data_IF_254715264157
#
_entry.id   IF_254715264157
#
_cell.length_a   1.000
_cell.length_b   1.000
_cell.length_c   1.000
_cell.angle_alpha   90.00
_cell.angle_beta   90.00
_cell.angle_gamma   90.00
#
_symmetry.space_group_name_H-M   'P 1'
#
loop_
_entity.id
_entity.type
_entity.pdbx_description
1 polymer ?
#
# COMPACT_ATOMS: atom_id res chain seq x y z
N UNK A 1 10.52 3.73 2.27
CA UNK A 1 8.74 3.35 2.48
C UNK A 1 8.18 4.50 0.98
N UNK A 2 7.10 3.52 0.54
CA UNK A 2 6.57 4.34 -1.11
C UNK A 2 5.16 4.73 -0.77
N UNK A 3 5.00 5.48 -1.16
CA UNK A 3 3.07 6.01 -0.94
C UNK A 3 2.50 5.24 -1.67
N UNK A 4 0.86 4.83 -1.38
CA UNK A 4 0.48 3.91 -2.49
C UNK A 4 -0.09 4.32 -3.73
N UNK A 5 0.77 5.39 -4.76
CA UNK A 5 0.30 5.91 -5.80
C UNK A 5 2.11 4.93 -6.09
N UNK A 6 3.07 5.43 -5.98
CA UNK A 6 4.38 4.56 -5.79
C UNK A 6 4.37 3.60 -6.05
N UNK A 7 4.10 2.37 -4.88
CA UNK A 7 3.21 1.21 -4.77
C UNK A 7 2.80 1.22 -5.63
N UNK A 8 1.64 1.07 -6.02
CA UNK A 8 0.64 0.60 -7.15
C UNK A 8 1.08 0.79 -8.67
N UNK A 9 2.50 1.94 -8.84
CA UNK A 9 3.62 2.00 -10.12
C UNK A 9 4.12 0.52 -9.89
N UNK A 10 4.70 0.24 -9.21
CA UNK A 10 6.08 -1.06 -8.55
C UNK A 10 5.03 -2.03 -8.86
N UNK A 11 3.93 -2.58 -8.21
CA UNK A 11 3.44 -3.68 -8.14
C UNK A 11 2.78 -4.05 -9.31
N UNK A 12 2.49 -2.97 -10.32
CA UNK A 12 1.18 -2.76 -11.16
C UNK A 12 -0.16 -3.11 -10.45
N UNK A 13 -0.48 -3.08 -9.40
CA UNK A 13 -1.68 -3.30 -8.81
C UNK A 13 -2.37 -2.06 -8.32
N UNK A 14 -3.40 -2.19 -9.12
CA UNK A 14 -4.32 -0.67 -8.77
C UNK A 14 -4.07 -0.07 -7.08
N UNK A 15 -4.41 1.12 -7.13
CA UNK A 15 -4.72 2.00 -5.80
C UNK A 15 -6.09 1.27 -5.25
N UNK A 16 -7.07 1.14 -6.07
CA UNK A 16 -8.03 0.58 -5.48
C UNK A 16 -7.99 -0.97 -4.76
N UNK A 17 -7.30 -1.78 -5.52
CA UNK A 17 -6.80 -2.90 -5.53
C UNK A 17 -6.11 -2.73 -3.89
N UNK A 18 -4.74 -2.59 -3.53
CA UNK A 18 -4.45 -2.19 -2.46
C UNK A 18 -5.39 -1.55 -1.37
N UNK A 19 -6.28 -0.33 -1.55
CA UNK A 19 -7.38 -0.32 -0.72
C UNK A 19 -8.36 -1.14 -0.36
N UNK A 20 -8.49 -2.13 -1.35
CA UNK A 20 -9.32 -3.78 -1.16
C UNK A 20 -8.69 -4.38 -0.36
N UNK A 21 -7.00 -4.95 -0.46
CA UNK A 21 -6.27 -5.65 0.17
C UNK A 21 -6.39 -5.17 1.49
N UNK A 22 -6.26 -4.24 1.57
CA UNK A 22 -5.81 -3.92 3.30
C UNK A 22 -7.29 -4.08 4.31
N UNK A 23 -8.74 -3.70 3.53
CA UNK A 23 -9.80 -3.81 4.28
C UNK A 23 -9.93 -5.64 4.19
N UNK A 24 -9.49 -6.57 3.25
CA UNK A 24 -9.33 -7.99 3.83
C UNK A 24 -8.51 -8.38 4.10
N UNK A 25 -7.50 -7.48 4.66
CA UNK A 25 -5.86 -7.82 5.79
C UNK A 25 -5.01 -8.83 4.92
N UNK A 26 -5.47 -8.59 3.36
CA UNK A 26 -4.57 -9.73 2.22
C UNK A 26 -3.24 -8.71 2.38
N UNK A 27 -2.82 -7.23 2.52
CA UNK A 27 -2.31 -6.45 2.34
C UNK A 27 -2.25 -5.11 3.26
N UNK A 28 -1.26 -5.24 4.34
CA UNK A 28 -2.00 -3.88 5.00
C UNK A 28 -0.55 -2.66 4.93
N UNK A 29 -0.94 -1.39 4.92
CA UNK A 29 -0.24 -0.38 4.99
C UNK A 29 0.92 -1.03 6.35
N UNK A 30 2.73 -0.84 6.05
CA UNK A 30 3.20 -0.75 6.74
C UNK A 30 3.07 0.57 7.79
N UNK A 31 2.42 1.76 7.15
CA UNK A 31 2.29 2.74 7.94
C UNK A 31 1.39 3.59 7.94
N UNK A 32 0.78 3.82 8.80
CA UNK A 32 -0.33 5.19 8.07
C UNK A 32 -0.48 6.51 8.98
N UNK A 33 0.12 7.43 8.18
CA UNK A 33 0.05 9.02 8.29
C UNK A 33 -1.11 9.14 9.23
N UNK A 34 -1.25 9.13 10.72
CA UNK A 34 -2.63 9.46 11.85
C UNK A 34 -3.14 10.84 11.17
N UNK A 35 -2.24 12.37 10.69
CA UNK A 35 -2.47 13.46 10.84
C UNK A 35 -3.56 13.32 9.20
N UNK A 36 -3.10 12.97 8.36
CA UNK A 36 -3.83 12.90 6.64
C UNK A 36 -4.23 11.40 6.37
N UNK A 37 -3.96 10.42 6.81
CA UNK A 37 -4.40 8.99 6.39
C UNK A 37 -3.89 8.40 5.65
N UNK A 38 -2.24 9.15 5.36
CA UNK A 38 -1.95 8.67 3.99
C UNK A 38 -1.24 7.52 4.64
N UNK A 39 -1.45 6.32 3.57
CA UNK A 39 -0.63 4.77 3.50
C UNK A 39 0.52 4.99 2.83
N UNK A 40 1.54 3.90 3.51
CA UNK A 40 2.83 4.13 3.21
C UNK A 40 3.02 2.48 3.54
N UNK A 41 4.40 2.13 2.00
CA UNK A 41 4.31 0.50 2.00
C UNK A 41 5.43 0.58 2.10
N UNK A 42 6.13 -0.91 2.26
CA UNK A 42 7.46 -1.38 2.54
C UNK A 42 7.88 -1.86 0.89
N UNK A 43 9.35 -1.79 0.00
CA UNK A 43 9.61 -2.44 -0.31
C UNK A 43 9.34 -4.06 -0.63
N UNK A 44 9.63 -4.53 0.43
CA UNK A 44 9.33 -5.95 1.29
C UNK A 44 8.36 -6.31 0.74
N UNK A 45 7.56 -5.66 0.77
CA UNK A 45 6.10 -6.33 0.20
C UNK A 45 5.97 -6.27 -0.51
N UNK A 46 6.40 -5.98 -1.68
CA UNK A 46 6.72 -6.95 -3.47
C UNK A 46 7.15 -7.88 -3.53
N UNK A 47 6.05 -8.31 -3.23
CA UNK A 47 6.29 -9.85 -3.73
C UNK A 47 6.86 -10.14 -4.86
N UNK A 48 7.97 -10.87 -5.03
CA UNK A 48 8.83 -10.63 -6.20
C UNK A 48 7.94 -12.43 -7.25
#
# INVERSE_FOLDING_TARGET
>A
MFKIGDFSKLSSISIRMLRHYDKVELLQPEKVDEQSGYRYYLAAQLKK
#
